data_IF_824049542773
#
_entry.id   IF_824049542773
#
_cell.length_a   1.000
_cell.length_b   1.000
_cell.length_c   1.000
_cell.angle_alpha   90.00
_cell.angle_beta   90.00
_cell.angle_gamma   90.00
#
_symmetry.space_group_name_H-M   'P 1'
#
loop_
_entity.id
_entity.type
_entity.pdbx_description
1 polymer ?
#
# COMPACT_ATOMS: atom_id res chain seq x y z
N UNK A 1 2.75 8.37 26.23
CA UNK A 1 1.66 8.48 24.89
C UNK A 1 1.65 7.15 24.35
N UNK A 2 0.93 5.98 24.33
CA UNK A 2 1.26 4.93 23.93
C UNK A 2 0.96 4.82 22.03
N UNK A 3 1.82 4.26 21.20
CA UNK A 3 1.98 3.99 20.22
C UNK A 3 1.01 3.06 19.68
N UNK A 4 -0.07 3.46 18.81
CA UNK A 4 -1.36 2.23 18.70
C UNK A 4 -0.93 1.98 17.41
N UNK A 5 -0.40 2.36 16.43
CA UNK A 5 -0.37 2.17 14.93
C UNK A 5 0.66 2.51 14.36
N UNK A 6 0.90 1.33 12.89
CA UNK A 6 1.86 2.12 12.50
C UNK A 6 1.75 2.22 11.18
N UNK A 7 2.19 3.48 10.18
CA UNK A 7 2.20 3.46 8.57
C UNK A 7 3.44 3.64 8.12
N UNK A 8 3.67 2.96 7.29
CA UNK A 8 4.57 2.86 6.58
C UNK A 8 4.07 3.56 5.21
N UNK A 9 4.91 4.98 4.43
CA UNK A 9 4.67 5.62 3.68
C UNK A 9 5.52 5.63 2.70
N UNK A 10 5.27 4.93 1.40
CA UNK A 10 5.60 5.02 0.10
C UNK A 10 5.70 6.25 -1.14
N UNK A 11 6.62 7.11 -0.98
CA UNK A 11 6.52 7.86 -1.66
C UNK A 11 7.54 8.56 -1.69
N UNK A 12 7.67 9.81 -3.12
CA UNK A 12 8.78 10.30 -3.72
C UNK A 12 9.25 11.46 -2.63
N UNK A 13 9.63 11.14 -1.32
CA UNK A 13 10.62 11.69 -0.35
C UNK A 13 11.50 12.34 -1.13
N UNK A 14 12.06 13.84 -1.66
CA UNK A 14 13.66 14.25 -1.60
C UNK A 14 14.00 14.41 0.01
N UNK A 15 15.01 14.60 0.35
CA UNK A 15 16.13 14.79 1.66
C UNK A 15 15.28 15.88 2.38
N UNK A 16 15.22 16.79 1.11
CA UNK A 16 14.80 18.14 1.69
C UNK A 16 13.90 18.96 1.87
N UNK A 17 13.02 17.41 3.01
CA UNK A 17 11.62 17.91 3.45
C UNK A 17 10.22 18.08 2.79
N UNK A 18 10.13 17.12 1.71
CA UNK A 18 8.78 17.29 0.56
C UNK A 18 7.91 18.47 1.64
N UNK A 19 7.33 19.00 0.74
CA UNK A 19 5.21 19.44 1.33
C UNK A 19 4.61 18.43 1.84
N UNK A 20 4.56 17.35 1.10
CA UNK A 20 3.76 16.15 1.25
C UNK A 20 4.39 15.44 2.43
N UNK A 21 5.55 15.36 3.03
CA UNK A 21 5.71 14.62 4.71
C UNK A 21 5.11 15.84 5.78
N UNK A 22 5.47 17.05 5.25
CA UNK A 22 4.71 17.83 6.47
C UNK A 22 3.02 17.61 6.65
N UNK A 23 2.27 17.57 5.29
CA UNK A 23 1.10 17.32 5.62
C UNK A 23 0.99 16.15 6.15
N UNK A 24 1.68 15.21 5.91
CA UNK A 24 1.55 13.80 6.58
C UNK A 24 1.43 13.85 8.21
N UNK A 25 2.55 14.72 8.85
CA UNK A 25 3.08 14.92 9.79
C UNK A 25 1.58 15.65 10.79
N UNK A 26 1.51 16.64 10.24
CA UNK A 26 0.36 17.67 10.28
C UNK A 26 -1.03 16.91 10.48
N UNK A 27 -1.28 15.84 9.51
CA UNK A 27 -2.63 15.00 9.51
C UNK A 27 -2.29 14.02 11.13
N UNK A 28 -1.13 13.74 11.56
CA UNK A 28 -1.14 12.82 12.61
C UNK A 28 -0.91 13.41 13.75
N UNK A 29 -1.14 14.68 13.77
CA UNK A 29 -1.44 15.12 15.11
C UNK A 29 -1.82 14.83 16.07
N UNK A 30 -1.48 14.61 17.12
CA UNK A 30 -2.47 14.37 18.05
C UNK A 30 -3.09 12.77 17.81
N UNK A 31 -2.59 11.85 16.93
CA UNK A 31 -2.75 10.67 16.84
C UNK A 31 -1.51 10.05 17.02
N UNK A 32 -1.98 8.71 18.24
CA UNK A 32 -1.22 7.75 18.41
C UNK A 32 -0.52 6.61 17.28
N UNK A 33 0.19 7.35 16.16
CA UNK A 33 0.62 6.60 14.98
C UNK A 33 2.16 7.06 14.74
N UNK A 34 2.64 6.02 14.52
CA UNK A 34 4.28 5.99 14.22
C UNK A 34 4.17 6.37 12.42
N UNK A 35 4.65 7.69 12.01
CA UNK A 35 4.76 7.31 10.81
C UNK A 35 6.36 7.10 10.01
N UNK A 36 6.34 6.55 8.91
CA UNK A 36 7.89 5.40 8.60
C UNK A 36 7.75 6.28 7.07
N UNK A 37 8.76 7.29 7.02
CA UNK A 37 9.12 7.67 5.38
C UNK A 37 10.46 7.14 5.03
N UNK A 38 10.11 5.70 4.45
CA UNK A 38 11.56 5.18 4.24
C UNK A 38 12.05 6.15 2.78
N UNK A 39 13.08 6.34 2.46
CA UNK A 39 13.75 7.42 1.35
C UNK A 39 14.77 5.83 0.78
N UNK A 40 13.49 5.84 -0.61
CA UNK A 40 14.08 4.61 -1.49
C UNK A 40 14.07 5.61 -2.90
N UNK A 41 15.81 4.87 -3.04
CA UNK A 41 16.31 4.61 -4.88
C UNK A 41 15.79 3.57 -5.42
N UNK A 42 14.84 3.89 -6.63
CA UNK A 42 14.21 2.88 -7.42
C UNK A 42 15.32 1.97 -8.19
N UNK A 43 17.05 2.40 -8.28
CA UNK A 43 18.12 1.71 -8.56
C UNK A 43 18.38 -0.16 -7.39
N UNK A 44 17.77 0.61 -6.61
CA UNK A 44 18.16 -0.16 -5.26
C UNK A 44 17.05 -1.38 -5.12
N UNK A 45 15.42 -1.11 -5.94
CA UNK A 45 14.35 -2.09 -5.84
C UNK A 45 14.18 -2.44 -7.47
N UNK A 46 15.16 -2.48 -8.00
CA UNK A 46 15.76 -3.38 -9.56
C UNK A 46 15.01 -4.76 -9.25
N UNK A 47 15.49 -5.12 -7.89
CA UNK A 47 14.90 -6.88 -7.82
C UNK A 47 13.91 -7.42 -7.66
N UNK A 48 12.99 -6.05 -7.62
CA UNK A 48 11.48 -6.32 -7.72
C UNK A 48 11.17 -6.28 -9.30
N UNK A 49 11.84 -6.20 -10.00
CA UNK A 49 11.33 -6.23 -11.66
C UNK A 49 11.27 -7.84 -12.48
N UNK A 50 10.26 -8.87 -10.87
CA UNK A 50 10.00 -9.72 -11.76
C UNK A 50 10.81 -11.23 -11.54
N UNK A 51 11.78 -10.85 -11.12
CA UNK A 51 12.69 -12.08 -10.47
C UNK A 51 11.99 -12.77 -9.10
N UNK A 52 11.48 -13.73 -9.13
CA UNK A 52 10.85 -14.36 -8.20
C UNK A 52 11.94 -14.48 -6.78
N UNK A 53 12.26 -13.76 -5.04
CA UNK A 53 13.08 -13.97 -4.63
C UNK A 53 13.02 -15.14 -3.71
N UNK A 54 13.55 -16.13 -3.99
CA UNK A 54 13.97 -17.64 -3.30
C UNK A 54 13.92 -17.15 -1.55
N UNK A 55 14.52 -15.88 -1.27
CA UNK A 55 14.99 -16.05 0.17
C UNK A 55 15.24 -14.60 0.68
N UNK A 56 14.88 -13.51 0.41
CA UNK A 56 15.13 -12.45 1.17
C UNK A 56 14.05 -11.64 1.39
N UNK A 57 13.28 -11.82 2.83
CA UNK A 57 12.58 -11.63 3.47
C UNK A 57 11.98 -10.29 2.61
N UNK A 58 10.52 -9.98 2.53
CA UNK A 58 9.70 -8.61 2.69
C UNK A 58 10.08 -7.67 3.41
N UNK A 59 10.82 -6.84 2.61
CA UNK A 59 11.79 -4.94 2.96
C UNK A 59 10.44 -4.67 3.90
N UNK A 60 9.58 -4.07 3.47
CA UNK A 60 8.42 -3.49 4.09
C UNK A 60 7.90 -4.31 5.54
N UNK A 61 8.03 -5.66 5.65
CA UNK A 61 7.54 -6.79 6.60
C UNK A 61 9.12 -6.44 7.40
N UNK A 62 10.05 -6.94 7.13
CA UNK A 62 11.63 -5.72 7.69
C UNK A 62 11.52 -4.83 8.36
N UNK A 63 11.04 -3.61 7.83
CA UNK A 63 10.82 -2.54 8.62
C UNK A 63 9.74 -2.59 9.27
N UNK A 64 8.44 -2.86 9.69
CA UNK A 64 7.82 -3.23 10.44
C UNK A 64 8.17 -4.08 11.43
N UNK A 65 8.80 -4.92 11.55
CA UNK A 65 9.93 -5.62 12.64
C UNK A 65 10.88 -4.39 13.24
N UNK A 66 11.32 -3.79 12.34
CA UNK A 66 12.75 -3.41 13.19
C UNK A 66 11.81 -2.01 13.89
N UNK A 67 11.22 -1.44 13.51
CA UNK A 67 10.29 -0.03 14.06
C UNK A 67 9.20 -0.74 15.18
N UNK A 68 8.12 -2.27 14.53
CA UNK A 68 7.91 -2.18 16.40
C UNK A 68 8.42 -2.69 16.84
N UNK A 69 9.98 -3.39 17.07
CA UNK A 69 11.38 -3.40 17.98
C UNK A 69 11.30 -2.41 19.10
N UNK A 70 11.46 -1.13 18.05
CA UNK A 70 12.14 -0.05 18.58
C UNK A 70 11.23 0.58 19.40
N UNK A 71 10.28 0.99 18.98
CA UNK A 71 9.70 1.66 19.42
C UNK A 71 7.85 0.74 20.97
N UNK A 72 8.23 0.02 20.32
CA UNK A 72 7.38 -1.10 21.46
C UNK A 72 5.70 -0.83 21.26
N UNK A 73 5.23 -1.27 19.75
CA UNK A 73 4.32 -0.67 19.54
C UNK A 73 3.04 -1.65 19.94
N UNK A 74 1.74 -1.11 20.23
CA UNK A 74 0.97 -2.27 21.19
C UNK A 74 0.25 -2.97 20.25
N UNK A 75 0.06 -2.56 19.10
CA UNK A 75 -0.37 -3.04 17.82
C UNK A 75 0.71 -3.56 16.86
N UNK A 76 1.17 -5.04 16.68
CA UNK A 76 1.95 -5.25 15.69
C UNK A 76 1.62 -5.04 14.40
N UNK A 77 0.32 -5.18 13.79
CA UNK A 77 0.47 -4.89 12.74
C UNK A 77 0.58 -3.30 12.10
N UNK A 78 0.55 -3.55 10.87
CA UNK A 78 1.11 -2.34 10.30
C UNK A 78 0.05 -1.67 8.76
N UNK A 79 0.78 -0.69 8.31
CA UNK A 79 -0.42 -0.47 7.01
C UNK A 79 0.60 0.67 6.52
N UNK A 80 0.68 0.61 4.75
CA UNK A 80 0.78 1.18 3.93
C UNK A 80 0.29 2.48 3.31
N UNK A 81 0.95 3.27 3.06
CA UNK A 81 0.48 4.00 1.66
C UNK A 81 1.47 3.83 0.56
N UNK A 82 0.84 4.10 -0.64
CA UNK A 82 1.85 3.88 -1.53
C UNK A 82 1.51 5.25 -2.84
N UNK A 83 2.35 5.26 -3.48
CA UNK A 83 2.33 6.34 -4.52
C UNK A 83 2.72 6.01 -5.71
N UNK A 84 1.94 6.24 -7.39
CA UNK A 84 2.87 5.90 -8.54
C UNK A 84 3.68 4.50 -8.53
N UNK A 85 4.87 4.26 -8.75
CA UNK A 85 5.71 3.67 -9.14
C UNK A 85 5.83 2.68 -7.79
N UNK A 86 5.76 3.34 -6.74
CA UNK A 86 5.68 2.57 -5.12
C UNK A 86 4.33 1.80 -5.15
N UNK A 87 3.23 2.74 -5.80
CA UNK A 87 2.15 1.60 -5.81
C UNK A 87 2.14 -0.11 -6.52
N UNK A 88 2.58 0.09 -7.87
CA UNK A 88 3.03 -0.86 -8.30
C UNK A 88 4.18 -1.70 -7.73
N UNK A 89 4.95 -1.24 -6.96
CA UNK A 89 5.93 -2.32 -5.64
C UNK A 89 5.58 -2.67 -5.18
N UNK A 90 4.13 -2.16 -4.20
CA UNK A 90 3.56 -2.58 -3.18
C UNK A 90 2.33 -3.97 -3.81
N UNK A 91 1.84 -3.60 -4.99
CA UNK A 91 1.27 -4.38 -5.44
C UNK A 91 1.58 -5.69 -6.15
N UNK A 92 3.22 -5.62 -6.82
CA UNK A 92 4.16 -7.26 -7.05
C UNK A 92 4.30 -7.32 -5.57
N UNK A 93 4.59 -6.59 -4.92
CA UNK A 93 5.46 -7.48 -3.41
C UNK A 93 4.13 -8.34 -2.72
N UNK A 94 2.43 -7.78 -2.74
CA UNK A 94 1.91 -8.76 -2.09
C UNK A 94 0.94 -9.42 -2.97
N UNK A 95 1.73 -10.04 -4.94
CA UNK A 95 1.13 -11.17 -5.11
C UNK A 95 2.67 -11.93 -5.50
N UNK A 96 3.74 -11.48 -4.45
CA UNK A 96 4.73 -12.63 -4.36
C UNK A 96 4.25 -13.09 -2.37
N UNK A 97 3.92 -12.72 -1.73
CA UNK A 97 4.33 -13.34 -0.11
C UNK A 97 3.44 -12.99 0.57
N UNK A 98 2.76 -14.23 1.62
CA UNK A 98 1.67 -13.49 2.74
C UNK A 98 2.09 -12.80 3.53
N UNK A 99 1.58 -11.76 3.99
CA UNK A 99 2.07 -10.94 5.12
C UNK A 99 0.93 -11.13 6.11
N UNK A 100 0.89 -11.69 7.19
CA UNK A 100 -0.27 -11.96 8.30
C UNK A 100 -0.32 -10.32 9.06
N UNK A 101 1.11 -9.38 9.30
CA UNK A 101 1.26 -8.32 9.56
C UNK A 101 1.12 -6.95 8.96
N UNK A 102 0.42 -7.18 7.81
CA UNK A 102 -0.64 -5.93 7.03
C UNK A 102 -1.63 -6.22 7.20
N UNK A 103 -2.08 -5.00 7.90
CA UNK A 103 -3.70 -4.79 7.95
C UNK A 103 -4.29 -3.99 6.99
N UNK A 104 -3.83 -2.93 6.53
CA UNK A 104 -4.64 -2.68 5.05
C UNK A 104 -3.45 -2.15 3.99
N UNK A 105 -4.05 -1.27 3.10
CA UNK A 105 -2.76 -0.77 2.28
C UNK A 105 -3.65 -0.04 1.25
N UNK A 106 -2.86 1.65 0.67
CA UNK A 106 -3.35 2.31 0.32
C UNK A 106 -2.88 2.35 -1.22
N UNK A 107 -3.32 2.05 -1.98
CA UNK A 107 -2.21 2.18 -3.57
C UNK A 107 -2.99 3.54 -4.26
N UNK A 108 -2.10 4.27 -4.24
CA UNK A 108 -2.71 5.77 -5.32
C UNK A 108 -1.95 5.85 -6.27
N UNK A 109 -2.84 6.04 -7.65
CA UNK A 109 -2.26 6.09 -8.84
C UNK A 109 -1.35 5.31 -9.72
N UNK A 110 -1.17 3.52 -9.23
CA UNK A 110 -0.54 2.98 -9.82
C UNK A 110 -0.59 3.25 -11.59
N UNK A 111 0.72 2.59 -12.04
CA UNK A 111 0.51 2.77 -13.83
C UNK A 111 -0.43 1.61 -13.87
N UNK A 112 -0.87 2.22 -15.38
CA UNK A 112 -2.09 1.62 -15.99
C UNK A 112 -1.69 0.11 -16.21
N UNK A 113 -2.98 -0.99 -16.06
CA UNK A 113 -2.45 -2.24 -16.24
C UNK A 113 -2.14 -2.99 -15.01
N UNK A 114 -1.90 -2.54 -13.91
CA UNK A 114 -1.12 -2.82 -12.36
C UNK A 114 -1.85 -4.49 -12.37
N UNK A 115 -2.87 -4.52 -12.49
CA UNK A 115 -3.60 -6.11 -12.25
C UNK A 115 -3.53 -6.86 -13.59
N UNK A 116 -2.25 -7.13 -13.99
CA UNK A 116 -2.37 -8.58 -14.98
C UNK A 116 -2.61 -9.61 -14.27
N UNK A 117 -4.03 -9.94 -14.92
CA UNK A 117 -4.34 -11.05 -14.78
C UNK A 117 -3.21 -12.50 -14.75
N UNK A 118 -2.84 -12.57 -15.67
CA UNK A 118 -1.67 -13.50 -16.05
C UNK A 118 -0.78 -14.11 -15.24
N UNK A 119 -0.01 -12.44 -14.43
CA UNK A 119 0.61 -12.89 -13.55
C UNK A 119 -0.83 -13.29 -11.68
N UNK A 120 -1.18 -12.59 -11.52
CA UNK A 120 -2.22 -12.95 -10.35
C UNK A 120 -2.95 -14.73 -10.82
N UNK A 121 -2.89 -15.41 -12.19
CA UNK A 121 -3.47 -16.60 -12.13
C UNK A 121 -1.77 -17.43 -11.59
N UNK A 122 -0.71 -16.82 -11.62
CA UNK A 122 0.75 -17.80 -11.41
C UNK A 122 0.87 -17.85 -9.77
N UNK A 123 0.33 -16.66 -9.49
CA UNK A 123 0.77 -16.27 -7.84
C UNK A 123 -0.25 -17.67 -6.96
N UNK A 124 0.86 -17.98 -6.12
CA UNK A 124 0.24 -19.03 -5.19
C UNK A 124 -0.96 -18.67 -4.52
N UNK A 125 -1.88 -20.10 -4.13
CA UNK A 125 -2.94 -20.10 -4.15
C UNK A 125 -3.51 -19.10 -2.52
N UNK A 126 -2.44 -19.42 -1.85
CA UNK A 126 -2.58 -18.86 -0.36
C UNK A 126 -1.88 -17.07 -0.55
N UNK A 127 -1.45 -16.95 -1.88
CA UNK A 127 -0.81 -15.91 -1.80
C UNK A 127 -1.87 -14.62 -2.09
N UNK A 128 -2.62 -15.30 -3.24
CA UNK A 128 -3.61 -15.04 -3.89
C UNK A 128 -4.88 -14.52 -3.05
N UNK A 129 -4.55 -15.74 -2.56
CA UNK A 129 -6.23 -15.59 -1.32
C UNK A 129 -5.71 -14.51 -0.50
N UNK A 130 -5.14 -14.14 0.30
CA UNK A 130 -4.16 -13.34 1.02
C UNK A 130 -4.61 -12.03 0.80
N UNK A 131 -4.14 -11.87 -0.90
CA UNK A 131 -4.03 -10.25 -1.17
C UNK A 131 -5.17 -9.77 -1.60
N UNK A 132 -6.32 -10.64 -1.68
CA UNK A 132 -8.00 -10.38 -2.38
C UNK A 132 -8.70 -9.74 -1.09
N UNK A 133 -8.09 -10.43 0.43
CA UNK A 133 -8.75 -10.28 1.52
C UNK A 133 -8.24 -9.39 2.24
N UNK A 134 -7.12 -8.98 1.94
CA UNK A 134 -6.25 -7.99 2.60
C UNK A 134 -6.88 -6.88 2.70
N UNK A 135 -7.33 -5.79 3.50
CA UNK A 135 -8.26 -4.42 2.89
C UNK A 135 -7.44 -3.79 2.57
N UNK A 136 -7.86 -2.89 0.69
CA UNK A 136 -6.74 -2.87 -0.16
C UNK A 136 -7.82 -1.35 -0.38
N UNK A 137 -7.15 -0.16 -0.74
CA UNK A 137 -7.77 0.91 -1.18
C UNK A 137 -6.53 1.28 -2.61
N UNK A 138 -7.78 1.39 -3.79
CA UNK A 138 -7.28 1.82 -4.88
C UNK A 138 -8.00 3.16 -5.09
N UNK A 139 -7.10 4.11 -5.51
CA UNK A 139 -7.23 5.58 -5.34
C UNK A 139 -6.39 6.19 -6.81
N UNK A 140 -7.57 6.29 -7.73
CA UNK A 140 -6.36 7.39 -8.62
C UNK A 140 -7.43 8.30 -9.37
N UNK A 141 -6.45 9.38 -9.89
CA UNK A 141 -7.41 10.40 -10.48
C UNK A 141 -8.46 10.67 -11.42
N UNK A 142 -9.39 11.45 -11.01
CA UNK A 142 -10.29 11.90 -12.14
C UNK A 142 -10.32 11.66 -13.56
N UNK A 143 -9.19 12.16 -13.72
CA UNK A 143 -8.68 11.81 -14.76
C UNK A 143 -7.88 10.50 -15.77
N UNK A 144 -7.86 9.55 -14.72
CA UNK A 144 -7.56 8.44 -15.37
C UNK A 144 -8.78 7.65 -15.61
N UNK A 145 -8.49 7.70 -17.06
CA UNK A 145 -9.72 7.06 -17.61
C UNK A 145 -9.95 4.94 -17.39
N UNK A 146 -8.32 4.54 -16.79
CA UNK A 146 -8.26 3.29 -17.25
C UNK A 146 -8.59 2.54 -16.03
N UNK A 147 -8.24 3.47 -15.03
CA UNK A 147 -8.22 3.28 -13.56
C UNK A 147 -9.14 2.34 -13.16
N UNK A 148 -10.62 2.55 -13.32
CA UNK A 148 -11.97 1.91 -12.93
C UNK A 148 -11.89 0.49 -13.64
N UNK A 149 -11.55 0.57 -15.13
CA UNK A 149 -11.06 -0.80 -15.98
C UNK A 149 -10.63 -1.56 -15.25
N UNK A 150 -9.23 -1.55 -14.75
CA UNK A 150 -8.19 -1.76 -14.43
C UNK A 150 -8.93 -2.46 -13.16
N UNK A 151 -9.46 -1.56 -12.08
CA UNK A 151 -10.12 -2.44 -10.66
C UNK A 151 -11.19 -3.25 -11.02
N UNK A 152 -11.93 -2.98 -11.73
CA UNK A 152 -12.92 -4.58 -12.52
C UNK A 152 -12.49 -5.33 -12.75
N UNK A 153 -11.71 -5.42 -13.57
CA UNK A 153 -11.04 -6.24 -13.81
C UNK A 153 -10.07 -7.91 -12.68
N UNK A 154 -9.89 -6.66 -11.70
CA UNK A 154 -9.37 -7.35 -10.47
C UNK A 154 -10.65 -8.00 -9.67
N UNK A 155 -11.82 -7.25 -9.42
CA UNK A 155 -13.18 -7.84 -8.65
C UNK A 155 -13.37 -8.86 -9.80
N UNK A 156 -13.41 -8.71 -10.99
CA UNK A 156 -14.00 -10.13 -11.84
C UNK A 156 -13.31 -11.24 -11.54
N UNK A 157 -11.62 -10.61 -11.79
CA UNK A 157 -10.86 -12.33 -11.22
C UNK A 157 -11.48 -12.76 -9.73
N UNK A 158 -11.52 -11.87 -9.00
CA UNK A 158 -12.12 -12.67 -7.47
C UNK A 158 -13.65 -13.30 -7.41
N UNK A 159 -14.23 -12.69 -8.61
CA UNK A 159 -15.47 -13.08 -8.44
C UNK A 159 -15.40 -14.84 -9.07
N UNK A 160 -14.91 -14.50 -10.49
CA UNK A 160 -14.56 -15.51 -11.36
C UNK A 160 -13.83 -16.93 -10.44
N UNK A 161 -13.04 -16.74 -9.64
CA UNK A 161 -12.10 -17.63 -8.94
C UNK A 161 -13.35 -18.05 -7.20
N UNK A 162 -14.28 -17.30 -7.09
CA UNK A 162 -15.06 -17.80 -5.86
C UNK A 162 -14.19 -17.11 -4.29
N UNK A 163 -13.48 -16.32 -4.34
CA UNK A 163 -12.19 -15.77 -3.97
C UNK A 163 -13.09 -14.38 -3.13
N UNK A 164 -12.87 -14.57 -1.56
CA UNK A 164 -13.23 -13.37 -0.81
C UNK A 164 -12.42 -11.97 -1.09
N UNK A 165 -13.53 -11.11 -1.39
CA UNK A 165 -12.71 -9.79 -2.15
C UNK A 165 -13.45 -8.35 -0.90
N UNK A 166 -11.68 -7.77 -0.79
CA UNK A 166 -12.03 -6.81 0.57
C UNK A 166 -11.49 -5.22 0.41
N UNK A 167 -11.32 -4.86 -1.25
CA UNK A 167 -10.49 -4.08 -1.79
C UNK A 167 -11.65 -2.90 -2.37
N UNK A 168 -11.28 -1.88 -1.92
CA UNK A 168 -12.18 -0.23 -2.33
C UNK A 168 -11.61 0.52 -3.61
N UNK A 169 -12.18 0.87 -4.89
CA UNK A 169 -12.04 1.49 -5.28
C UNK A 169 -12.64 3.38 -4.65
N UNK A 170 -12.14 3.81 -5.54
CA UNK A 170 -11.83 5.72 -5.21
C UNK A 170 -11.49 6.52 -6.55
N UNK A 171 -12.21 7.16 -7.19
CA UNK A 171 -11.75 7.92 -7.92
C UNK A 171 -11.70 8.98 -7.46
N UNK A 172 -10.93 10.32 -7.32
CA UNK A 172 -10.85 11.37 -6.95
C UNK A 172 -10.10 12.55 -7.88
N UNK A 173 -11.33 13.75 -7.90
CA UNK A 173 -10.67 15.09 -8.57
C UNK A 173 -9.54 15.64 -7.68
N UNK A 174 -8.49 15.35 -7.99
CA UNK A 174 -7.47 15.77 -6.99
C UNK A 174 -7.22 17.30 -7.72
N UNK A 175 -8.30 17.77 -7.07
CA UNK A 175 -7.31 19.90 -6.62
C UNK A 175 -6.83 19.85 -6.13
N UNK A 176 -6.12 20.73 -6.11
CA UNK A 176 -4.73 21.30 -5.32
C UNK A 176 -4.63 21.13 -3.94
N UNK A 177 -5.86 21.06 -3.38
CA UNK A 177 -6.32 21.12 -2.47
C UNK A 177 -7.21 19.79 -1.50
N UNK A 178 -6.79 19.02 -2.84
CA UNK A 178 -7.49 17.23 -1.91
C UNK A 178 -6.12 16.87 -1.25
N UNK A 179 -6.04 17.48 -0.10
CA UNK A 179 -4.38 17.43 0.82
C UNK A 179 -4.80 15.25 1.46
N UNK A 180 -2.87 15.40 1.72
CA UNK A 180 -3.02 14.41 2.29
C UNK A 180 -3.85 13.69 3.56
N UNK A 181 -4.48 14.80 4.34
CA UNK A 181 -5.30 14.52 5.48
C UNK A 181 -6.36 13.53 4.83
N UNK A 182 -6.77 13.39 3.47
CA UNK A 182 -8.52 12.54 3.37
C UNK A 182 -7.49 11.12 3.54
N UNK A 183 -6.37 10.97 2.29
CA UNK A 183 -5.61 9.57 2.39
C UNK A 183 -4.82 9.32 3.98
N UNK A 184 -4.66 10.22 4.70
CA UNK A 184 -4.49 9.57 5.90
C UNK A 184 -5.44 9.65 6.81
N UNK A 185 -6.37 10.00 6.61
CA UNK A 185 -7.73 9.03 7.06
C UNK A 185 -8.49 7.89 6.55
N UNK A 186 -8.12 7.43 5.78
CA UNK A 186 -8.48 6.31 4.97
C UNK A 186 -7.44 5.54 5.50
N UNK A 187 -6.12 6.08 6.12
CA UNK A 187 -5.07 4.18 6.16
C UNK A 187 -4.82 5.13 7.57
N UNK A 188 -5.86 5.50 8.35
CA UNK A 188 -5.31 5.99 10.03
C UNK A 188 -6.83 5.22 10.85
N UNK A 189 -7.98 5.10 10.35
CA UNK A 189 -9.43 4.63 10.46
C UNK A 189 -9.41 3.37 10.13
N UNK A 190 -9.70 2.55 11.31
CA UNK A 190 -10.40 0.87 11.52
C UNK A 190 -11.42 0.72 10.15
N UNK A 191 -12.20 1.65 9.86
CA UNK A 191 -13.46 1.30 9.26
C UNK A 191 -13.13 1.66 7.12
N UNK A 192 -13.52 0.25 7.52
CA UNK A 192 -12.94 -0.56 5.81
C UNK A 192 -14.18 -1.34 5.72
#
# INVERSE_FOLDING_TARGET
>A
MDLTQQIIILDHFSTDGNKSMHEWIESAKGKNVLLIFPVLEMKHLQFLNGKQQDSHGNFVSQLNKIFNKKYSLKNDLYRIYSNNQFANLINRYMLQFVDNDLEKFVMKNPANQVFEIKVMDQAKEDVIKHYLRTKGSYVSSAMDADAMSDFLQLVNFAENKNLAFRWRYQNVTFSKDQSVQNLFSRIYKNSF
#
